data_IF_276855619885
#
_entry.id   IF_276855619885
#
_cell.length_a   1.000
_cell.length_b   1.000
_cell.length_c   1.000
_cell.angle_alpha   90.00
_cell.angle_beta   90.00
_cell.angle_gamma   90.00
#
_symmetry.space_group_name_H-M   'P 1'
#
loop_
_entity.id
_entity.type
_entity.pdbx_description
1 polymer ?
#
# COMPACT_ATOMS: atom_id res chain seq x y z
N UNK A 1 -19.98 15.35 -1.68
CA UNK A 1 -18.54 15.70 -1.92
C UNK A 1 -17.85 13.84 -1.90
N UNK A 2 -17.33 13.76 -3.09
CA UNK A 2 -17.00 11.94 -3.24
C UNK A 2 -15.91 11.23 -2.25
N UNK A 3 -16.25 9.89 -2.11
CA UNK A 3 -15.38 9.78 -1.69
C UNK A 3 -14.03 9.37 -2.26
N UNK A 4 -13.65 9.98 -3.14
CA UNK A 4 -12.17 10.05 -4.21
C UNK A 4 -12.12 10.99 -3.82
N UNK A 5 -12.59 12.43 -3.46
CA UNK A 5 -11.78 13.75 -3.30
C UNK A 5 -11.28 13.81 -2.01
N UNK A 6 -12.01 13.68 -0.92
CA UNK A 6 -11.24 13.38 0.57
C UNK A 6 -10.34 12.77 0.64
N UNK A 7 -10.05 11.19 -0.51
CA UNK A 7 -9.41 10.56 0.05
C UNK A 7 -7.92 11.18 -1.04
N UNK A 8 -7.84 11.16 -2.06
CA UNK A 8 -7.19 12.10 -2.82
C UNK A 8 -6.66 13.35 -1.77
N UNK A 9 -6.88 14.30 -1.10
CA UNK A 9 -6.88 15.12 -0.14
C UNK A 9 -6.43 14.63 1.15
N UNK A 10 -6.16 13.45 1.53
CA UNK A 10 -5.49 12.67 2.56
C UNK A 10 -3.78 12.03 1.69
N UNK A 11 -4.05 11.53 0.65
CA UNK A 11 -2.98 11.05 0.16
C UNK A 11 -1.98 12.28 -0.71
N UNK A 12 -2.69 13.68 -0.86
CA UNK A 12 -2.01 15.13 -0.77
C UNK A 12 -1.16 15.28 1.05
N UNK A 13 -1.58 15.15 1.91
CA UNK A 13 -1.15 15.12 3.15
C UNK A 13 -0.37 14.40 3.29
N UNK A 14 -0.45 12.96 2.81
CA UNK A 14 0.34 11.80 3.63
C UNK A 14 2.09 12.30 2.25
N UNK A 15 1.67 12.64 0.96
CA UNK A 15 2.53 13.38 0.34
C UNK A 15 3.82 14.33 0.98
N UNK A 16 2.56 15.61 1.77
CA UNK A 16 3.26 16.67 1.93
C UNK A 16 3.61 16.04 3.80
N UNK A 17 3.40 15.47 4.13
CA UNK A 17 4.40 14.65 5.09
C UNK A 17 5.45 14.41 5.36
N UNK A 18 5.59 14.00 3.87
CA UNK A 18 7.04 13.76 3.63
C UNK A 18 7.96 14.54 3.36
N UNK A 19 9.21 14.23 4.00
CA UNK A 19 10.67 15.40 3.82
C UNK A 19 10.47 16.21 2.65
N UNK A 20 10.83 17.58 2.70
CA UNK A 20 11.33 18.10 1.09
C UNK A 20 12.37 17.54 0.83
N UNK A 21 13.25 16.69 2.04
CA UNK A 21 14.67 16.27 1.45
C UNK A 21 14.58 15.20 0.58
N UNK A 22 13.74 14.15 1.02
CA UNK A 22 13.11 12.63 0.64
C UNK A 22 12.96 12.63 -0.47
N UNK A 23 11.73 13.88 -0.84
CA UNK A 23 11.02 13.96 -2.52
C UNK A 23 12.02 14.35 -2.93
N UNK A 24 12.62 15.37 -3.20
CA UNK A 24 13.96 15.81 -3.62
C UNK A 24 14.92 14.47 -4.36
N UNK A 25 15.39 13.55 -3.20
CA UNK A 25 15.93 12.48 -3.65
C UNK A 25 14.96 10.95 -4.51
N UNK A 26 13.86 11.47 -4.27
CA UNK A 26 13.64 10.56 -5.09
C UNK A 26 12.78 10.81 -6.27
N UNK A 27 12.95 11.98 -6.63
CA UNK A 27 12.78 12.82 -8.11
C UNK A 27 14.20 12.62 -8.85
N UNK A 28 15.35 12.83 -7.67
CA UNK A 28 16.42 12.62 -8.67
C UNK A 28 16.99 11.08 -9.67
N UNK A 29 16.28 10.42 -8.33
CA UNK A 29 16.10 8.56 -8.88
C UNK A 29 15.47 8.71 -10.38
N UNK A 30 13.95 9.13 -10.27
CA UNK A 30 13.25 9.46 -11.37
C UNK A 30 14.00 9.98 -13.04
N UNK A 31 14.62 10.86 -12.58
CA UNK A 31 14.96 11.54 -13.52
C UNK A 31 16.71 10.44 -13.79
N UNK A 32 17.22 9.93 -13.17
CA UNK A 32 18.38 9.27 -13.40
C UNK A 32 17.57 8.17 -14.07
N UNK A 33 16.79 7.30 -13.77
CA UNK A 33 16.10 6.02 -14.35
C UNK A 33 15.38 6.99 -15.90
N UNK A 34 14.88 7.65 -15.84
CA UNK A 34 14.45 8.15 -17.40
C UNK A 34 15.74 8.52 -18.46
N UNK A 35 16.94 8.83 -17.78
CA UNK A 35 18.03 8.93 -18.50
C UNK A 35 18.50 7.53 -19.27
N UNK A 36 18.50 6.41 -18.36
CA UNK A 36 19.15 5.23 -18.78
C UNK A 36 18.18 4.50 -19.61
N UNK A 37 17.18 4.72 -19.16
CA UNK A 37 16.16 3.52 -20.49
C UNK A 37 15.80 4.80 -21.34
N UNK A 38 15.78 5.86 -21.46
CA UNK A 38 15.55 6.58 -22.53
C UNK A 38 13.99 7.09 -23.05
N UNK A 39 13.36 6.95 -22.43
CA UNK A 39 12.02 7.28 -22.02
C UNK A 39 11.35 8.24 -20.66
N UNK A 40 10.40 8.88 -21.12
CA UNK A 40 9.82 9.38 -19.71
C UNK A 40 8.91 8.68 -18.26
N UNK A 41 9.42 8.77 -17.63
CA UNK A 41 8.72 8.10 -16.49
C UNK A 41 7.38 8.85 -15.87
N UNK A 42 7.07 8.07 -15.34
CA UNK A 42 5.89 8.56 -14.31
C UNK A 42 6.46 9.41 -13.33
N UNK A 43 5.81 11.06 -13.22
CA UNK A 43 6.14 12.12 -12.28
C UNK A 43 6.20 10.67 -10.75
N UNK A 44 6.81 11.87 -9.86
CA UNK A 44 6.59 11.19 -8.46
C UNK A 44 4.99 11.44 -7.60
N UNK A 45 4.52 12.23 -8.55
CA UNK A 45 3.35 12.25 -8.01
C UNK A 45 2.21 11.24 -8.56
N UNK A 46 2.51 10.96 -9.78
CA UNK A 46 1.78 10.15 -10.56
C UNK A 46 1.99 8.45 -9.40
N UNK A 47 3.51 8.41 -9.52
CA UNK A 47 3.52 7.52 -8.52
C UNK A 47 3.09 7.20 -7.45
N UNK A 48 3.11 8.32 -6.75
CA UNK A 48 1.82 8.61 -5.56
C UNK A 48 0.38 7.92 -5.71
N UNK A 49 -0.38 8.51 -6.46
CA UNK A 49 -1.18 8.28 -7.60
C UNK A 49 -1.55 7.09 -8.06
N UNK A 50 -0.65 6.10 -8.65
CA UNK A 50 -1.03 4.70 -9.22
C UNK A 50 -0.15 3.66 -7.34
N UNK A 51 0.07 4.48 -6.61
CA UNK A 51 0.56 3.95 -5.39
C UNK A 51 -0.82 3.82 -4.43
N UNK A 52 -1.30 4.72 -4.47
CA UNK A 52 -2.71 5.07 -3.92
C UNK A 52 -4.24 4.26 -4.44
N UNK A 53 -4.14 3.76 -5.31
CA UNK A 53 -5.19 3.86 -6.46
C UNK A 53 -4.91 2.27 -6.42
N UNK A 54 -3.81 1.50 -6.04
CA UNK A 54 -3.15 0.16 -5.84
C UNK A 54 -3.74 -0.06 -4.57
N UNK A 55 -3.29 0.95 -3.38
CA UNK A 55 -3.94 0.18 -1.93
C UNK A 55 -5.04 0.11 -1.36
N UNK A 56 -5.88 1.07 -2.38
CA UNK A 56 -7.38 1.15 -2.22
C UNK A 56 -8.27 -0.46 -2.92
N UNK A 57 -7.73 -0.67 -4.43
CA UNK A 57 -8.15 -1.67 -4.59
C UNK A 57 -7.73 -3.24 -4.02
N UNK A 58 -6.43 -2.95 -3.44
CA UNK A 58 -6.16 -4.43 -2.52
C UNK A 58 -6.81 -4.03 -1.43
N UNK A 59 -7.12 -3.58 -0.54
CA UNK A 59 -7.66 -2.96 0.67
C UNK A 59 -9.39 -3.06 0.29
N UNK A 60 -10.02 -3.00 -0.71
CA UNK A 60 -11.50 -3.12 -1.01
C UNK A 60 -11.41 -5.10 -1.23
N UNK A 61 -10.48 -5.49 -2.16
CA UNK A 61 -10.85 -6.71 -2.08
C UNK A 61 -10.33 -7.90 -1.07
N UNK A 62 -9.57 -7.49 -0.12
CA UNK A 62 -9.61 -7.97 1.66
C UNK A 62 -10.73 -7.93 2.20
N UNK A 63 -11.26 -6.69 1.93
CA UNK A 63 -12.67 -6.66 2.65
C UNK A 63 -13.51 -7.96 2.06
N UNK A 64 -13.42 -7.79 0.55
CA UNK A 64 -14.49 -8.52 0.34
C UNK A 64 -14.26 -10.37 1.04
N UNK A 65 -12.55 -10.85 0.61
CA UNK A 65 -12.31 -12.00 0.87
C UNK A 65 -12.50 -11.98 2.32
N UNK A 66 -12.04 -11.26 2.90
CA UNK A 66 -12.77 -10.91 4.91
C UNK A 66 -14.48 -11.15 4.87
N UNK A 67 -15.12 -10.89 4.72
CA UNK A 67 -17.07 -10.85 4.03
C UNK A 67 -17.16 -12.12 3.86
N UNK A 68 -16.19 -13.22 2.97
CA UNK A 68 -16.84 -14.30 2.14
C UNK A 68 -16.23 -15.35 2.95
N UNK A 69 -16.82 -16.25 3.96
CA UNK A 69 -16.22 -17.36 4.54
C UNK A 69 -16.06 -18.74 3.91
N UNK A 70 -16.58 -18.65 2.79
CA UNK A 70 -16.22 -19.71 1.57
C UNK A 70 -15.25 -19.13 0.27
N UNK A 71 -14.85 -18.05 0.65
CA UNK A 71 -13.46 -18.04 0.16
C UNK A 71 -12.02 -18.74 0.95
N UNK A 72 -11.18 -19.74 -0.12
CA UNK A 72 -9.66 -20.40 0.17
C UNK A 72 -8.87 -19.51 1.33
N UNK A 73 -8.84 -18.86 1.07
CA UNK A 73 -7.77 -17.27 1.93
C UNK A 73 -8.84 -16.65 3.21
N UNK A 74 -10.01 -17.13 3.48
CA UNK A 74 -10.47 -16.42 4.38
C UNK A 74 -9.53 -16.54 5.54
N UNK A 75 -9.26 -17.46 5.77
CA UNK A 75 -8.76 -17.73 7.66
C UNK A 75 -7.53 -17.15 7.88
N UNK A 76 -6.87 -16.49 6.24
CA UNK A 76 -5.75 -15.81 6.47
C UNK A 76 -6.13 -13.99 6.91
N UNK A 77 -7.38 -13.57 6.49
CA UNK A 77 -7.81 -12.15 6.98
C UNK A 77 -8.82 -12.53 8.32
N UNK A 78 -8.64 -13.72 9.30
CA UNK A 78 -9.24 -13.67 10.63
C UNK A 78 -8.32 -13.53 11.65
N UNK A 79 -9.55 -12.82 12.48
CA UNK A 79 -8.26 -12.58 13.49
C UNK A 79 -7.83 -13.02 14.38
N UNK A 80 -6.76 -13.00 15.05
CA UNK A 80 -6.52 -13.90 16.41
C UNK A 80 -6.79 -13.92 17.56
N UNK A 81 -7.43 -14.89 18.17
CA UNK A 81 -8.14 -14.60 19.82
C UNK A 81 -7.76 -13.58 20.48
N UNK A 82 -7.02 -12.26 20.13
CA UNK A 82 -6.70 -11.35 20.60
C UNK A 82 -7.52 -10.13 20.12
N UNK A 83 -7.91 -9.91 18.83
CA UNK A 83 -8.93 -9.42 18.36
C UNK A 83 -8.23 -8.27 17.60
N UNK A 84 -6.84 -8.28 17.98
CA UNK A 84 -6.09 -6.96 17.54
C UNK A 84 -5.07 -6.97 16.12
N UNK A 85 -5.10 -8.78 15.30
CA UNK A 85 -4.37 -8.61 14.46
C UNK A 85 -4.72 -9.76 13.53
N UNK A 86 -4.68 -9.99 12.25
CA UNK A 86 -4.47 -11.34 11.61
C UNK A 86 -3.18 -11.84 11.06
N UNK A 87 -3.59 -13.30 10.84
CA UNK A 87 -2.71 -14.39 10.86
C UNK A 87 -1.42 -14.25 10.16
N UNK A 88 -0.11 -13.64 10.18
CA UNK A 88 0.86 -13.69 9.35
C UNK A 88 1.14 -14.00 8.58
N UNK A 89 1.56 -14.48 7.52
CA UNK A 89 2.10 -15.27 6.40
C UNK A 89 3.31 -15.71 6.56
N UNK A 90 4.07 -16.82 7.16
CA UNK A 90 5.67 -16.24 7.06
C UNK A 90 6.44 -16.71 5.85
N UNK A 91 7.20 -16.45 5.66
CA UNK A 91 7.76 -16.59 3.78
C UNK A 91 9.22 -16.41 4.30
N UNK A 92 9.98 -16.36 3.76
CA UNK A 92 11.92 -15.75 3.57
C UNK A 92 11.90 -15.56 2.21
N UNK A 93 10.78 -15.72 1.52
CA UNK A 93 11.53 -14.72 -0.22
C UNK A 93 10.75 -13.37 -0.40
N UNK A 94 11.38 -12.31 -0.74
CA UNK A 94 10.89 -10.91 -1.18
C UNK A 94 9.97 -10.69 -2.31
N UNK A 95 10.12 -11.56 -2.72
CA UNK A 95 8.90 -12.29 -4.33
C UNK A 95 7.55 -12.82 -2.97
N UNK A 96 7.60 -13.39 -2.29
CA UNK A 96 6.15 -13.89 -1.91
C UNK A 96 5.54 -12.70 -1.03
N UNK A 97 6.81 -11.79 -0.35
CA UNK A 97 6.27 -10.78 0.93
C UNK A 97 5.52 -9.60 0.28
N UNK A 98 6.12 -9.89 -1.22
CA UNK A 98 5.72 -8.58 -2.16
C UNK A 98 4.56 -8.77 -2.64
N UNK A 99 3.97 -10.25 -2.85
CA UNK A 99 2.76 -10.65 -2.89
C UNK A 99 1.24 -9.98 -2.11
N UNK A 100 0.12 -10.25 -2.86
CA UNK A 100 -1.57 -9.35 -2.11
C UNK A 100 -1.32 -9.98 -1.01
N UNK A 101 -1.33 -11.28 -0.52
CA UNK A 101 -1.25 -11.67 0.94
C UNK A 101 -1.00 -11.23 1.97
N UNK A 102 0.67 -11.36 2.13
CA UNK A 102 1.52 -11.16 2.75
C UNK A 102 1.67 -9.38 2.96
N UNK A 103 0.70 -8.61 2.33
CA UNK A 103 1.62 -7.20 1.81
C UNK A 103 0.08 -6.64 2.82
N UNK A 104 -1.11 -7.27 2.34
CA UNK A 104 -2.09 -6.59 2.97
C UNK A 104 -2.17 -7.03 4.54
N UNK A 105 -1.95 -8.69 4.63
CA UNK A 105 -2.14 -9.00 6.46
C UNK A 105 -0.89 -8.28 6.85
N UNK A 106 0.27 -7.41 6.62
CA UNK A 106 1.21 -6.76 6.97
C UNK A 106 0.89 -5.54 7.47
N UNK A 107 0.18 -4.75 6.15
CA UNK A 107 -0.35 -3.53 6.90
C UNK A 107 -1.48 -3.15 7.42
N UNK A 108 -2.48 -4.00 7.64
CA UNK A 108 -3.52 -4.26 8.58
C UNK A 108 -3.25 -4.27 10.10
N UNK A 109 -1.48 -5.75 10.07
CA UNK A 109 -0.96 -5.61 11.34
C UNK A 109 -0.52 -4.38 11.85
N UNK A 110 0.03 -3.61 11.10
CA UNK A 110 0.81 -2.22 11.40
C UNK A 110 0.02 -1.55 13.08
N UNK A 111 0.64 -1.36 13.76
CA UNK A 111 -0.43 -0.38 14.98
C UNK A 111 -0.36 1.14 14.29
N UNK A 112 -1.70 1.54 14.40
CA UNK A 112 -1.70 2.90 13.83
C UNK A 112 -0.22 3.64 14.16
N UNK A 113 -0.07 4.95 13.41
CA UNK A 113 0.93 5.85 13.83
C UNK A 113 0.48 6.07 15.50
N UNK A 114 1.57 6.40 16.46
CA UNK A 114 1.52 7.03 16.95
C UNK A 114 1.98 8.42 17.25
N UNK A 115 0.79 9.49 17.04
CA UNK A 115 0.85 10.59 16.78
C UNK A 115 1.85 11.40 17.95
#
# INVERSE_FOLDING_TARGET
>A
MSSFENLWIDAQAELAAESAKDKGRLQRIIRSAEKVIGCNLPSLLDLYRYQYQYHSRTRKRAGQISGDPSHPCHHLFQRLPSGKRFQSIKTKTSRHLNSFFPMEVGLTNKPPASH
#
